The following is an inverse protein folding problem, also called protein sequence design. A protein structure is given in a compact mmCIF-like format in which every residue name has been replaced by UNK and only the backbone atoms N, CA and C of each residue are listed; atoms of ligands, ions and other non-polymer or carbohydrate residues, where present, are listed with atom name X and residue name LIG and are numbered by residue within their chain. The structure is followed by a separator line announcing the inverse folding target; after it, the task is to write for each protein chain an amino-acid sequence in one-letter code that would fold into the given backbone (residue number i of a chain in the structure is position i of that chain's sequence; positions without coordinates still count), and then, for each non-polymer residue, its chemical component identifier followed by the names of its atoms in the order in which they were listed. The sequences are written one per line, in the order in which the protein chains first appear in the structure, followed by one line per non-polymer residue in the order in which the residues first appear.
data_IF_918632121337
#
_entry.id   IF_918632121337
#
_cell.length_a   1.000
_cell.length_b   1.000
_cell.length_c   1.000
_cell.angle_alpha   90.00
_cell.angle_beta   90.00
_cell.angle_gamma   90.00
#
_symmetry.space_group_name_H-M   'P 1'
#
loop_
_entity.id
_entity.type
_entity.pdbx_description
1 polymer ?
#
# COMPACT_ATOMS: atom_id res chain seq x y z
N UNK A 1 -27.11 -9.29 -4.14
CA UNK A 1 -26.81 -7.99 -3.57
C UNK A 1 -25.22 -7.69 -4.29
N UNK A 2 -25.21 -7.14 -4.88
CA UNK A 2 -23.54 -6.95 -5.25
C UNK A 2 -23.13 -6.04 -4.79
N UNK A 3 -21.97 -6.32 -3.73
CA UNK A 3 -20.98 -5.81 -2.70
C UNK A 3 -19.81 -4.95 -4.19
N UNK A 4 -19.98 -3.67 -4.42
CA UNK A 4 -19.42 -2.66 -5.67
C UNK A 4 -18.18 -2.77 -4.51
N UNK A 5 -17.48 -3.53 -5.17
CA UNK A 5 -15.77 -2.97 -4.12
C UNK A 5 -15.41 -1.85 -4.34
N UNK A 6 -15.70 -0.90 -3.30
CA UNK A 6 -15.28 0.45 -3.29
C UNK A 6 -13.47 0.75 -3.68
N UNK A 7 -13.11 0.37 -4.91
CA UNK A 7 -11.61 0.57 -5.37
C UNK A 7 -11.40 2.07 -5.72
N UNK A 8 -10.53 2.39 -4.76
CA UNK A 8 -9.77 3.72 -4.20
C UNK A 8 -8.27 4.00 -5.05
N UNK A 9 -7.66 4.81 -5.31
CA UNK A 9 -6.26 4.96 -5.39
C UNK A 9 -5.30 5.27 -4.10
N UNK A 10 -4.29 4.92 -4.31
CA UNK A 10 -3.71 4.94 -2.79
C UNK A 10 -3.09 6.34 -2.01
N UNK A 11 -3.93 7.34 -2.42
CA UNK A 11 -3.85 8.62 -1.65
C UNK A 11 -4.71 8.42 -0.58
N UNK A 12 -5.65 7.17 -0.71
CA UNK A 12 -7.00 7.13 0.40
C UNK A 12 -6.05 6.41 1.51
N UNK A 13 -4.58 5.79 1.41
CA UNK A 13 -4.05 5.13 2.49
C UNK A 13 -2.63 6.19 3.55
N UNK A 14 -3.00 7.69 2.69
CA UNK A 14 -2.01 8.66 3.43
C UNK A 14 -2.26 8.74 5.29
N UNK A 15 -3.64 8.20 5.96
CA UNK A 15 -3.51 9.12 7.05
C UNK A 15 -3.13 7.99 7.84
N UNK A 16 -3.10 6.04 7.01
CA UNK A 16 -2.78 5.07 8.17
C UNK A 16 -1.11 5.24 7.65
N UNK A 17 -0.52 5.40 6.47
CA UNK A 17 0.82 5.18 6.15
C UNK A 17 1.72 6.48 6.84
N UNK A 18 0.86 7.82 7.31
CA UNK A 18 1.34 8.45 8.05
C UNK A 18 1.74 8.00 9.57
N UNK A 19 0.91 7.18 9.80
CA UNK A 19 0.43 7.09 11.49
C UNK A 19 2.17 5.86 11.95
N UNK A 20 2.29 5.01 10.16
CA UNK A 20 3.62 4.14 10.69
C UNK A 20 5.32 4.66 9.79
N UNK A 21 5.24 5.76 8.51
CA UNK A 21 6.55 6.30 8.89
C UNK A 21 6.35 7.58 8.30
N UNK A 22 7.11 8.73 9.05
CA UNK A 22 7.75 9.43 10.03
C UNK A 22 7.70 10.48 7.93
N UNK A 23 7.47 9.89 7.49
CA UNK A 23 7.49 10.80 5.60
C UNK A 23 6.00 10.68 4.84
N UNK A 24 5.94 11.40 3.39
CA UNK A 24 4.81 11.42 2.94
C UNK A 24 5.07 10.14 2.02
N UNK A 25 4.53 8.71 2.06
CA UNK A 25 4.43 7.72 2.14
C UNK A 25 3.76 7.36 0.57
N UNK A 26 2.92 8.21 0.04
CA UNK A 26 2.45 8.11 -0.86
C UNK A 26 3.44 8.64 -2.45
N UNK A 27 4.49 9.29 -1.70
CA UNK A 27 5.28 9.41 -3.11
C UNK A 27 6.52 8.83 -2.94
N UNK A 28 6.51 7.73 -1.91
CA UNK A 28 7.81 6.02 -2.12
C UNK A 28 7.58 5.39 -3.23
N UNK A 29 8.39 5.18 -4.04
CA UNK A 29 8.27 4.44 -5.02
C UNK A 29 8.29 2.75 -4.76
N UNK A 30 7.54 1.80 -5.21
CA UNK A 30 7.27 0.42 -4.61
C UNK A 30 8.05 -0.03 -6.28
N UNK A 31 8.67 -1.04 -5.86
CA UNK A 31 8.81 -1.86 -7.21
C UNK A 31 8.20 -3.48 -6.95
N UNK A 32 7.68 -3.98 -7.48
CA UNK A 32 7.09 -4.97 -7.74
C UNK A 32 7.87 -6.17 -7.44
N UNK A 33 7.44 -7.20 -6.40
CA UNK A 33 8.57 -8.20 -6.34
C UNK A 33 7.95 -9.60 -7.68
N UNK A 34 6.96 -9.32 -8.44
CA UNK A 34 6.36 -10.24 -9.22
C UNK A 34 6.64 -10.12 -10.50
N UNK A 35 6.00 -8.18 -11.00
CA UNK A 35 6.17 -8.03 -12.47
C UNK A 35 7.72 -7.06 -12.64
N UNK A 36 8.24 -6.48 -11.40
CA UNK A 36 9.37 -5.56 -11.66
C UNK A 36 8.77 -4.10 -11.51
N UNK A 37 7.54 -3.72 -12.00
CA UNK A 37 7.56 -2.61 -12.19
C UNK A 37 7.56 -1.71 -11.00
N UNK A 38 8.16 -0.36 -10.97
CA UNK A 38 8.22 0.84 -10.57
C UNK A 38 6.88 1.74 -10.16
N UNK A 39 6.73 1.90 -9.29
CA UNK A 39 5.52 3.07 -9.56
C UNK A 39 5.34 3.68 -8.03
N UNK A 40 4.81 5.42 -7.58
CA UNK A 40 4.56 5.80 -6.66
C UNK A 40 3.90 4.60 -5.51
N UNK A 41 4.03 4.88 -4.30
CA UNK A 41 2.39 3.99 -3.67
C UNK A 41 1.10 4.66 -3.80
N UNK A 42 1.61 6.16 -4.14
CA UNK A 42 -0.07 6.43 -4.49
C UNK A 42 -1.17 6.11 -5.64
N UNK A 43 0.22 5.49 -6.32
CA UNK A 43 -0.35 5.14 -7.81
C UNK A 43 -0.91 3.82 -7.73
N UNK A 44 -0.66 3.04 -6.65
CA UNK A 44 -1.43 1.52 -6.39
C UNK A 44 -2.49 1.37 -6.14
N UNK A 45 -3.08 0.17 -6.14
CA UNK A 45 -4.22 0.08 -6.02
C UNK A 45 -4.68 -0.36 -4.70
N UNK A 46 -5.73 0.38 -3.97
CA UNK A 46 -5.96 0.51 -2.16
C UNK A 46 -7.00 -0.38 -1.97
N UNK A 47 -7.70 -1.14 -1.01
CA UNK A 47 -8.78 -1.71 -0.68
C UNK A 47 -8.20 -1.39 0.74
N UNK A 48 -9.44 -0.90 1.72
CA UNK A 48 -10.00 -0.35 2.94
C UNK A 48 -10.87 -0.92 3.56
N UNK A 49 -11.19 -1.76 3.16
CA UNK A 49 -12.27 -2.61 3.77
C UNK A 49 -12.33 -3.74 4.92
N UNK A 50 -12.26 -3.21 5.95
CA UNK A 50 -11.93 -4.43 7.30
C UNK A 50 -10.53 -4.66 7.54
N UNK A 51 -10.28 -4.78 8.65
CA UNK A 51 -9.06 -4.08 9.99
C UNK A 51 -8.08 -3.43 9.53
N UNK A 52 -7.49 -3.00 8.47
CA UNK A 52 -6.57 -2.54 7.73
C UNK A 52 -6.56 -2.35 6.39
N UNK A 53 -5.53 -2.57 5.44
CA UNK A 53 -5.53 -2.00 4.00
C UNK A 53 -4.35 -3.05 3.63
N UNK A 54 -4.91 -3.43 2.25
CA UNK A 54 -4.14 -4.10 1.11
C UNK A 54 -3.66 -3.10 -0.13
N UNK A 55 -2.66 -3.14 -0.55
CA UNK A 55 -1.95 -2.37 -1.36
C UNK A 55 -1.69 -3.39 -2.82
N UNK A 56 -2.49 -3.08 -3.83
CA UNK A 56 -1.85 -4.28 -5.19
C UNK A 56 -1.10 -3.28 -6.30
N UNK A 57 0.00 -4.27 -6.99
CA UNK A 57 0.51 -3.80 -8.01
C UNK A 57 -0.87 -3.01 -9.18
N UNK A 58 -0.58 -1.95 -9.70
CA UNK A 58 -1.69 -1.63 -11.18
C UNK A 58 -1.61 -2.29 -12.07
N UNK A 59 -0.23 -2.79 -12.52
CA UNK A 59 0.38 -3.04 -13.38
C UNK A 59 -0.21 -5.21 -13.01
N UNK A 60 0.12 -5.84 -12.06
CA UNK A 60 -0.01 -7.33 -12.02
C UNK A 60 -1.21 -7.42 -10.76
N UNK A 61 -1.52 -6.59 -10.32
CA UNK A 61 -2.37 -7.07 -9.21
C UNK A 61 -1.81 -7.86 -8.11
N UNK A 62 -0.85 -7.79 -7.63
CA UNK A 62 0.14 -8.84 -6.79
C UNK A 62 0.08 -7.56 -5.71
N UNK A 63 -0.27 -8.35 -4.48
CA UNK A 63 -0.23 -7.94 -3.10
C UNK A 63 1.08 -7.41 -2.85
N UNK A 64 1.23 -5.99 -3.15
CA UNK A 64 2.93 -5.68 -2.53
C UNK A 64 2.90 -4.93 -1.06
N UNK A 65 1.65 -4.62 -0.09
CA UNK A 65 1.86 -4.35 1.07
C UNK A 65 0.29 -4.92 1.22
N UNK A 66 0.36 -5.18 2.99
CA UNK A 66 -0.80 -5.20 3.72
C UNK A 66 -0.52 -4.70 5.19
N UNK A 67 -1.38 -3.67 5.47
CA UNK A 67 -0.88 -3.17 6.91
C UNK A 67 -2.36 -3.68 7.71
N UNK A 68 -2.60 -4.37 9.12
CA UNK A 68 -3.46 -4.61 9.79
C UNK A 68 -3.12 -3.77 11.16
N UNK A 69 -3.97 -3.04 11.57
CA UNK A 69 -4.49 -2.30 13.28
C UNK A 69 -5.18 -3.74 14.52
N UNK A 70 -4.54 -4.11 15.02
CA UNK A 70 -5.66 -4.75 15.85
C UNK A 70 -4.72 -5.22 17.48
N UNK A 71 -5.41 -4.52 18.54
CA UNK A 71 -4.64 -4.95 19.71
C UNK A 71 -3.71 -4.06 20.09
N UNK A 72 -3.31 -2.87 19.76
CA UNK A 72 -2.68 -1.87 20.02
C UNK A 72 -1.33 -2.15 18.94
N UNK A 73 -1.14 -2.77 17.96
CA UNK A 73 -0.21 -3.08 17.22
C UNK A 73 -0.51 -2.77 15.45
N UNK A 74 0.49 -2.70 14.98
CA UNK A 74 0.54 -2.68 13.18
C UNK A 74 1.05 -3.92 13.31
N UNK A 75 0.59 -4.33 12.10
CA UNK A 75 1.47 -5.68 11.58
C UNK A 75 1.36 -5.29 9.86
N UNK A 76 2.61 -5.11 9.66
CA UNK A 76 3.17 -4.45 8.28
C UNK A 76 3.67 -5.93 7.15
N UNK A 77 2.81 -6.18 6.50
CA UNK A 77 3.84 -7.51 5.41
C UNK A 77 4.18 -6.73 4.19
N UNK A 78 5.15 -6.51 3.92
CA UNK A 78 6.25 -6.22 2.42
C UNK A 78 6.54 -7.14 1.64
N UNK A 79 6.26 -8.28 1.63
CA UNK A 79 7.17 -8.98 0.43
C UNK A 79 6.59 -9.55 -1.05
N UNK A 80 5.29 -8.35 -0.95
CA UNK A 80 5.43 -8.45 -2.24
C UNK A 80 5.74 -7.33 -2.84
N UNK A 81 7.13 -6.07 -2.30
CA UNK A 81 7.68 -5.09 -2.58
C UNK A 81 9.24 -5.84 -2.50
N UNK A 82 9.59 -5.75 -3.90
CA UNK A 82 10.96 -5.94 -3.97
C UNK A 82 12.27 -5.05 -4.02
N UNK A 83 11.60 -3.58 -3.39
CA UNK A 83 12.34 -3.05 -3.32
C UNK A 83 11.50 -1.59 -3.03
N UNK A 84 11.99 -0.12 -2.05
CA UNK A 84 11.68 1.21 -1.77
C UNK A 84 12.60 1.87 -2.38
N UNK A 85 11.95 3.12 -2.92
CA UNK A 85 12.87 3.85 -3.04
C UNK A 85 12.41 5.23 -1.94
N UNK A 86 13.15 5.81 -1.13
CA UNK A 86 12.85 6.65 -0.46
C UNK A 86 13.32 8.27 -0.79
N UNK A 87 13.41 9.07 -0.66
CA UNK A 87 14.56 10.61 -0.77
C UNK A 87 14.24 10.95 0.70
N UNK A 88 15.70 11.64 0.50
CA UNK A 88 16.08 12.03 1.61
C UNK A 88 14.52 13.67 1.25
N UNK A 89 14.65 13.98 2.81
CA UNK A 89 14.08 15.50 2.79
C UNK A 89 15.20 16.88 2.21
#
# INVERSE_FOLDING_TARGET
MGSEERRLDGNAAAGLLGEIFPFEMTMVKTMCSECGEMEPAGAQVVYVDAPGMVMRCLHCENVLIKIVHGGGRYWLDMRGVACLEIREA
#
